data_IF_050488713717
#
_entry.id   IF_050488713717
#
_cell.length_a   1.000
_cell.length_b   1.000
_cell.length_c   1.000
_cell.angle_alpha   90.00
_cell.angle_beta   90.00
_cell.angle_gamma   90.00
#
_symmetry.space_group_name_H-M   'P 1'
#
loop_
_entity.id
_entity.type
_entity.pdbx_description
1 polymer ?
#
# COMPACT_ATOMS: atom_id res chain seq x y z
N UNK A 1 -6.18 -13.79 -5.05
CA UNK A 1 -6.71 -13.11 -5.73
C UNK A 1 -8.10 -14.63 -6.46
N UNK A 2 -9.59 -14.16 -6.52
CA UNK A 2 -10.69 -14.92 -7.05
C UNK A 2 -10.01 -15.30 -8.45
N UNK A 3 -10.19 -16.30 -9.01
CA UNK A 3 -10.05 -16.42 -10.51
C UNK A 3 -11.50 -16.37 -11.10
N UNK A 4 -11.10 -15.91 -12.30
CA UNK A 4 -12.20 -15.48 -12.75
C UNK A 4 -12.41 -16.85 -13.64
N UNK A 5 -13.78 -17.35 -13.65
CA UNK A 5 -14.09 -18.61 -14.70
C UNK A 5 -14.42 -18.28 -15.70
N UNK A 6 -13.10 -18.49 -16.54
CA UNK A 6 -13.21 -17.92 -18.25
C UNK A 6 -14.95 -18.35 -18.32
N UNK A 7 -15.15 -19.79 -18.28
CA UNK A 7 -16.13 -20.38 -19.21
C UNK A 7 -17.73 -19.33 -18.81
N UNK A 8 -17.66 -19.38 -17.36
CA UNK A 8 -18.72 -18.31 -16.94
C UNK A 8 -18.80 -17.60 -17.68
N UNK A 9 -17.75 -16.10 -17.54
CA UNK A 9 -17.62 -14.85 -18.44
C UNK A 9 -18.30 -15.41 -19.74
N UNK A 10 -17.94 -15.85 -20.71
CA UNK A 10 -18.44 -16.57 -22.17
C UNK A 10 -19.51 -16.61 -22.19
N UNK A 11 -20.21 -17.52 -21.36
CA UNK A 11 -21.75 -18.09 -21.28
C UNK A 11 -22.77 -16.50 -20.98
N UNK A 12 -21.95 -15.44 -19.70
CA UNK A 12 -23.00 -14.66 -19.54
C UNK A 12 -22.48 -13.61 -20.65
N UNK A 13 -21.72 -13.69 -21.16
CA UNK A 13 -21.40 -12.55 -22.73
C UNK A 13 -22.17 -13.28 -23.63
N UNK A 14 -22.56 -14.20 -23.90
CA UNK A 14 -23.26 -15.07 -24.81
C UNK A 14 -24.66 -14.55 -24.47
N UNK A 15 -25.01 -15.13 -23.50
CA UNK A 15 -26.59 -14.70 -22.32
C UNK A 15 -26.63 -13.28 -22.51
N UNK A 16 -25.99 -12.30 -22.74
CA UNK A 16 -25.96 -11.03 -22.60
C UNK A 16 -26.74 -10.43 -23.64
N UNK A 17 -28.14 -9.53 -23.50
CA UNK A 17 -28.95 -9.07 -24.59
C UNK A 17 -28.64 -8.02 -25.20
N UNK A 18 -26.86 -7.90 -25.80
CA UNK A 18 -26.08 -7.01 -25.83
C UNK A 18 -26.34 -6.59 -27.20
N UNK A 19 -26.72 -7.88 -27.82
CA UNK A 19 -26.76 -8.01 -29.38
C UNK A 19 -28.61 -7.26 -29.85
N UNK A 20 -29.38 -7.56 -28.86
CA UNK A 20 -30.54 -7.09 -29.49
C UNK A 20 -30.87 -5.44 -28.64
N UNK A 21 -30.10 -5.51 -27.61
CA UNK A 21 -30.06 -4.00 -27.36
C UNK A 21 -29.37 -3.05 -27.89
N UNK A 22 -28.32 -3.27 -28.85
CA UNK A 22 -27.38 -2.71 -29.66
C UNK A 22 -28.71 -2.41 -30.66
N UNK A 23 -28.82 -3.89 -31.61
CA UNK A 23 -29.92 -3.15 -32.58
C UNK A 23 -30.88 -2.21 -33.00
N UNK A 24 -32.06 -2.55 -31.64
CA UNK A 24 -32.97 -1.45 -30.84
C UNK A 24 -32.54 -0.22 -30.41
N UNK A 25 -30.87 0.50 -30.55
CA UNK A 25 -30.85 1.54 -30.24
C UNK A 25 -30.86 2.69 -31.89
N UNK A 26 -31.57 4.03 -32.02
CA UNK A 26 -31.68 4.64 -32.60
C UNK A 26 -30.85 5.25 -33.44
N UNK A 27 -29.65 5.35 -32.95
CA UNK A 27 -28.34 5.89 -32.86
C UNK A 27 -27.32 5.15 -32.95
N UNK A 28 -26.10 5.70 -33.66
CA UNK A 28 -24.95 4.89 -33.59
C UNK A 28 -24.29 5.31 -32.23
N UNK A 29 -24.20 6.90 -32.06
CA UNK A 29 -23.82 7.07 -30.12
C UNK A 29 -24.84 6.33 -28.90
N UNK A 30 -26.27 6.09 -29.39
CA UNK A 30 -26.96 4.88 -28.62
C UNK A 30 -26.47 3.08 -28.81
N UNK A 31 -26.23 2.89 -29.77
CA UNK A 31 -25.38 1.93 -29.86
C UNK A 31 -24.20 1.80 -28.91
N UNK A 32 -23.38 2.39 -28.94
CA UNK A 32 -22.12 2.54 -28.22
C UNK A 32 -22.20 2.32 -27.09
N UNK A 33 -23.20 3.53 -26.44
CA UNK A 33 -23.56 3.93 -25.01
C UNK A 33 -24.37 2.33 -24.21
N UNK A 34 -25.44 1.69 -24.99
CA UNK A 34 -25.57 0.62 -24.82
C UNK A 34 -24.48 -0.39 -24.88
N UNK A 35 -23.58 -1.23 -25.84
CA UNK A 35 -22.76 -1.73 -25.80
C UNK A 35 -21.80 -1.37 -24.36
N UNK A 36 -21.48 -0.43 -23.78
CA UNK A 36 -20.95 -0.08 -22.90
C UNK A 36 -21.23 -0.11 -21.25
N UNK A 37 -22.71 -0.08 -21.70
CA UNK A 37 -23.09 -0.26 -20.41
C UNK A 37 -23.41 -1.64 -19.94
N UNK A 38 -23.93 -2.48 -21.32
CA UNK A 38 -23.88 -4.24 -20.79
C UNK A 38 -22.63 -4.53 -20.97
N UNK A 39 -21.40 -3.93 -21.09
CA UNK A 39 -20.03 -5.00 -20.65
C UNK A 39 -19.86 -4.32 -19.75
N UNK A 40 -19.87 -3.02 -19.32
CA UNK A 40 -19.72 -2.73 -17.55
C UNK A 40 -20.49 -3.54 -16.94
N UNK A 41 -21.64 -3.80 -17.25
CA UNK A 41 -22.57 -4.85 -16.04
C UNK A 41 -22.26 -6.38 -15.90
N UNK A 42 -21.18 -6.84 -17.15
CA UNK A 42 -20.65 -8.07 -17.25
C UNK A 42 -19.72 -7.74 -16.58
N UNK A 43 -18.98 -7.22 -16.85
CA UNK A 43 -17.31 -7.10 -15.96
C UNK A 43 -17.28 -6.44 -14.71
N UNK A 44 -18.61 -5.75 -13.97
CA UNK A 44 -18.65 -5.74 -12.87
C UNK A 44 -19.22 -6.58 -11.78
N UNK A 45 -20.55 -7.65 -12.44
CA UNK A 45 -20.00 -9.21 -12.34
C UNK A 45 -19.42 -10.02 -11.84
N UNK A 46 -18.14 -10.08 -12.97
CA UNK A 46 -17.12 -10.98 -12.84
C UNK A 46 -15.73 -10.24 -12.16
N UNK A 47 -15.99 -8.79 -11.91
CA UNK A 47 -14.59 -7.93 -11.31
C UNK A 47 -15.47 -7.12 -10.37
N UNK A 48 -16.17 -7.07 -9.43
CA UNK A 48 -16.20 -6.29 -8.78
C UNK A 48 -14.99 -5.31 -7.90
N UNK A 49 -15.13 -4.08 -7.94
CA UNK A 49 -14.22 -3.10 -7.74
C UNK A 49 -14.74 -2.62 -6.17
N UNK A 50 -13.56 -3.86 -5.61
CA UNK A 50 -13.39 -4.03 -4.26
C UNK A 50 -12.55 -2.71 -3.84
N UNK A 51 -13.50 -1.93 -3.15
CA UNK A 51 -12.75 -0.59 -2.52
C UNK A 51 -12.15 -1.32 -0.53
N UNK A 52 -10.83 -1.41 -1.06
CA UNK A 52 -10.39 -1.22 0.45
C UNK A 52 -10.23 -0.13 1.36
N UNK A 53 -10.94 -0.02 2.16
CA UNK A 53 -11.44 1.28 3.29
C UNK A 53 -9.54 0.72 4.06
N UNK A 54 -8.31 1.91 4.12
CA UNK A 54 -7.39 1.36 5.41
C UNK A 54 -8.12 2.43 6.56
N UNK A 55 -8.75 1.41 7.22
CA UNK A 55 -8.75 1.64 8.74
C UNK A 55 -7.83 2.12 9.46
N UNK A 56 -6.78 3.13 9.76
CA UNK A 56 -5.28 3.39 10.59
C UNK A 56 -6.47 2.84 11.56
N UNK A 57 -5.44 1.74 12.40
CA UNK A 57 -5.60 0.92 13.61
C UNK A 57 -5.02 2.23 14.72
N UNK A 58 -6.36 2.17 15.91
CA UNK A 58 -5.72 2.94 17.11
C UNK A 58 -4.29 2.40 17.44
N UNK A 59 -3.44 3.33 18.23
CA UNK A 59 -2.22 2.88 18.95
C UNK A 59 -3.11 2.26 19.74
N UNK A 60 -2.35 0.94 20.11
CA UNK A 60 -2.19 0.39 21.37
C UNK A 60 -1.75 1.72 23.13
N UNK A 61 -2.95 1.24 23.90
CA UNK A 61 -2.78 2.56 25.07
C UNK A 61 -0.83 1.87 25.84
N UNK A 62 0.15 0.97 25.36
CA UNK A 62 1.03 1.57 25.52
C UNK A 62 2.35 2.46 24.37
N UNK A 63 1.72 2.44 23.55
CA UNK A 63 2.56 2.86 22.11
C UNK A 63 1.61 4.53 22.64
N UNK A 64 2.76 5.27 23.64
CA UNK A 64 2.74 6.50 23.43
C UNK A 64 3.43 7.65 23.09
N UNK A 65 2.87 8.70 23.03
CA UNK A 65 4.03 9.61 21.47
C UNK A 65 5.31 9.16 21.52
N UNK A 66 5.52 9.61 23.09
CA UNK A 66 7.16 9.66 23.59
C UNK A 66 7.82 8.70 22.40
N UNK A 67 7.39 7.07 22.26
CA UNK A 67 7.44 5.92 22.20
C UNK A 67 7.89 6.98 20.53
N UNK A 68 6.65 7.01 19.83
CA UNK A 68 6.71 7.68 18.21
C UNK A 68 7.95 7.78 18.64
N UNK A 69 7.54 9.77 18.90
CA UNK A 69 8.80 10.43 19.05
C UNK A 69 10.29 10.03 18.99
N UNK A 70 10.54 9.32 19.90
CA UNK A 70 11.74 8.14 20.19
C UNK A 70 12.34 7.13 18.85
N UNK A 71 11.33 6.53 18.51
CA UNK A 71 11.15 6.04 16.78
C UNK A 71 11.53 6.97 16.14
N UNK A 72 11.08 7.99 15.63
CA UNK A 72 11.56 8.53 14.85
C UNK A 72 12.80 9.30 14.44
N UNK A 73 13.12 9.65 16.09
CA UNK A 73 14.90 10.17 16.19
C UNK A 73 15.87 9.51 16.22
N UNK A 74 15.50 7.69 16.18
CA UNK A 74 16.04 6.84 16.22
C UNK A 74 16.34 6.05 14.31
N UNK A 75 15.11 6.53 13.76
CA UNK A 75 15.06 6.05 12.23
C UNK A 75 15.84 7.02 11.39
N UNK A 76 15.87 8.49 11.66
CA UNK A 76 16.64 9.64 11.36
C UNK A 76 18.00 9.86 11.31
N UNK A 77 18.87 9.12 12.65
CA UNK A 77 20.07 8.40 12.79
C UNK A 77 20.67 7.85 11.61
N UNK A 78 21.70 7.91 11.54
CA UNK A 78 22.38 6.93 10.72
C UNK A 78 22.54 5.60 11.44
N UNK A 79 21.79 4.32 10.43
CA UNK A 79 22.12 3.29 11.02
C UNK A 79 24.04 2.95 10.60
N UNK A 80 24.85 3.00 11.93
CA UNK A 80 26.19 2.86 11.92
C UNK A 80 26.12 1.52 11.33
N UNK A 81 26.27 1.23 10.44
CA UNK A 81 27.06 -0.14 10.19
C UNK A 81 27.53 -0.35 11.26
N UNK A 82 27.24 -1.75 12.00
CA UNK A 82 27.71 -2.43 13.32
C UNK A 82 29.85 -1.92 13.18
N UNK A 83 29.85 -1.04 14.39
CA UNK A 83 31.40 -1.31 14.44
C UNK A 83 31.05 -0.63 16.25
N UNK A 84 31.28 -1.41 17.03
CA UNK A 84 31.51 -1.38 18.36
C UNK A 84 32.09 -0.16 18.98
N UNK A 85 31.32 0.79 19.49
CA UNK A 85 31.68 2.45 20.01
C UNK A 85 32.39 2.19 21.27
N UNK A 86 32.61 0.85 21.77
CA UNK A 86 32.80 0.64 23.68
C UNK A 86 34.16 1.17 23.66
N UNK A 87 35.27 0.93 22.62
CA UNK A 87 36.46 1.27 22.30
C UNK A 87 36.59 2.85 22.56
N UNK A 88 36.11 3.49 22.01
CA UNK A 88 35.85 4.95 21.51
C UNK A 88 35.84 5.79 22.78
N UNK A 89 35.13 5.70 24.21
CA UNK A 89 34.87 6.25 25.59
C UNK A 89 36.21 5.54 26.02
N UNK A 90 36.83 4.69 25.78
CA UNK A 90 38.00 4.49 26.88
C UNK A 90 39.19 4.63 26.49
N UNK A 91 39.34 5.22 25.38
CA UNK A 91 40.52 5.98 24.87
C UNK A 91 40.34 7.24 24.75
N UNK A 92 39.25 8.07 25.12
CA UNK A 92 39.24 9.55 25.27
C UNK A 92 39.38 9.25 26.72
N UNK A 93 39.13 8.51 27.73
CA UNK A 93 39.29 8.17 29.53
C UNK A 93 40.70 8.14 29.70
N UNK A 94 40.93 7.36 28.82
CA UNK A 94 42.73 7.20 28.85
C UNK A 94 43.54 8.61 28.77
N UNK A 95 43.36 8.93 27.31
CA UNK A 95 44.01 10.19 27.22
C UNK A 95 43.84 11.32 27.84
N UNK A 96 42.45 11.39 28.63
CA UNK A 96 42.56 12.74 29.58
C UNK A 96 43.12 12.82 30.68
N UNK A 97 44.25 11.62 31.20
CA UNK A 97 45.01 11.61 32.55
C UNK A 97 46.30 11.81 32.42
N UNK A 98 46.89 12.12 30.46
CA UNK A 98 48.41 12.22 30.88
C UNK A 98 48.57 13.71 30.77
N UNK A 99 47.74 14.78 30.94
CA UNK A 99 47.97 16.18 30.93
C UNK A 99 47.81 16.89 32.03
N UNK A 100 48.41 17.47 33.30
CA UNK A 100 48.59 18.60 33.90
C UNK A 100 50.27 17.98 34.68
N UNK A 101 50.50 19.32 34.71
CA UNK A 101 51.66 19.52 34.81
C UNK A 101 52.56 19.71 35.91
N UNK A 102 53.78 19.58 36.76
CA UNK A 102 54.76 20.42 38.27
C UNK A 102 55.88 20.56 37.50
N UNK A 103 56.51 22.02 37.50
CA UNK A 103 57.68 22.09 37.58
C UNK A 103 58.69 21.82 36.84
#
# INVERSE_FOLDING_TARGET
MKSIGRNVLKEDIINSSMLEKVQNAISVTGQVNVFITVLADVINKHAPVVNRKIVIRPNKQWYTDDIREAKKKFSVQPKTNGKRHAWRFIVKLLSTQVETPTN
#
